data_IF_183001953996
#
_entry.id   IF_183001953996
#
_cell.length_a   1.000
_cell.length_b   1.000
_cell.length_c   1.000
_cell.angle_alpha   90.00
_cell.angle_beta   90.00
_cell.angle_gamma   90.00
#
_symmetry.space_group_name_H-M   'P 1'
#
loop_
_entity.id
_entity.type
_entity.pdbx_description
1 polymer ?
#
# COMPACT_ATOMS: atom_id res chain seq x y z
N UNK A 1 28.77 -3.11 10.53
CA UNK A 1 26.81 -3.71 10.11
C UNK A 1 26.13 -4.30 11.13
N UNK A 2 24.97 -3.36 10.81
CA UNK A 2 23.74 -3.68 11.80
C UNK A 2 23.68 -4.72 11.90
N UNK A 3 24.16 -5.85 13.13
CA UNK A 3 22.99 -7.22 13.67
C UNK A 3 21.89 -7.54 12.75
N UNK A 4 21.14 -7.24 12.50
CA UNK A 4 19.50 -6.96 12.10
C UNK A 4 19.43 -6.55 11.15
N UNK A 5 18.14 -6.68 10.14
CA UNK A 5 17.62 -5.72 9.12
C UNK A 5 16.34 -6.36 9.40
N UNK A 6 14.91 -4.92 9.00
CA UNK A 6 14.19 -5.19 8.92
C UNK A 6 13.46 -5.01 6.98
N UNK A 7 13.07 -6.08 6.36
CA UNK A 7 12.67 -6.12 4.98
C UNK A 7 11.51 -5.84 5.45
N UNK A 8 10.99 -4.81 4.68
CA UNK A 8 9.58 -3.99 4.11
C UNK A 8 8.65 -4.91 2.25
N UNK A 9 8.63 -6.03 2.69
CA UNK A 9 7.86 -6.06 1.82
C UNK A 9 6.54 -5.41 0.97
N UNK A 10 7.01 -4.89 -0.48
CA UNK A 10 6.45 -3.96 -1.26
C UNK A 10 5.45 -4.67 -2.25
N UNK A 11 5.95 -5.99 -2.25
CA UNK A 11 5.42 -6.68 -3.79
C UNK A 11 3.87 -6.55 -4.21
N UNK A 12 3.36 -6.90 -3.16
CA UNK A 12 1.04 -6.75 -3.37
C UNK A 12 1.08 -5.39 -3.16
N UNK A 13 1.70 -4.51 -3.03
CA UNK A 13 1.48 -2.62 -3.50
C UNK A 13 2.28 -2.71 -4.39
N UNK A 14 3.65 -2.21 -4.43
CA UNK A 14 4.28 -1.38 -5.10
C UNK A 14 4.83 -2.45 -6.76
N UNK A 15 5.02 -3.32 -6.20
CA UNK A 15 5.04 -4.65 -7.22
C UNK A 15 3.92 -4.92 -8.46
N UNK A 16 2.91 -5.09 -7.91
CA UNK A 16 1.48 -5.11 -8.44
C UNK A 16 1.23 -3.76 -9.16
N UNK A 17 1.22 -2.63 -8.41
CA UNK A 17 0.67 -1.56 -9.11
C UNK A 17 1.40 -1.23 -10.69
N UNK A 18 2.71 -1.90 -10.90
CA UNK A 18 3.64 -1.48 -11.88
C UNK A 18 3.41 -3.01 -13.47
N UNK A 19 2.52 -3.73 -12.54
CA UNK A 19 2.38 -4.76 -13.54
C UNK A 19 1.34 -4.62 -14.84
N UNK A 20 1.23 -5.18 -15.90
CA UNK A 20 0.23 -4.92 -16.94
C UNK A 20 -0.50 -5.60 -16.91
N UNK A 21 -0.88 -6.50 -16.23
CA UNK A 21 -2.15 -7.36 -16.08
C UNK A 21 -2.90 -7.03 -14.62
N UNK A 22 -4.15 -6.60 -15.01
CA UNK A 22 -4.77 -6.60 -13.29
C UNK A 22 -4.57 -8.25 -12.91
N UNK A 23 -3.88 -8.37 -11.59
CA UNK A 23 -4.09 -9.70 -10.77
C UNK A 23 -5.65 -10.06 -10.44
N UNK A 24 -6.44 -10.61 -10.08
CA UNK A 24 -7.53 -10.65 -9.20
C UNK A 24 -7.48 -11.19 -7.77
N UNK A 25 -8.33 -10.53 -7.38
CA UNK A 25 -8.74 -10.49 -5.83
C UNK A 25 -8.03 -11.43 -4.83
N UNK A 26 -8.33 -12.55 -5.35
CA UNK A 26 -7.94 -14.56 -4.61
C UNK A 26 -6.41 -14.56 -5.01
N UNK A 27 -5.90 -14.15 -6.01
CA UNK A 27 -4.52 -14.62 -6.15
C UNK A 27 -3.99 -13.54 -5.36
N UNK A 28 -4.22 -12.11 -5.24
CA UNK A 28 -3.42 -10.78 -4.04
C UNK A 28 -3.49 -11.77 -2.87
N UNK A 29 -4.75 -12.34 -2.38
CA UNK A 29 -4.84 -12.85 -0.95
C UNK A 29 -3.93 -13.83 -0.81
N UNK A 30 -4.06 -14.69 -2.00
CA UNK A 30 -2.87 -15.97 -1.68
C UNK A 30 -1.42 -15.47 -1.64
N UNK A 31 -1.01 -14.32 -2.32
CA UNK A 31 0.20 -13.79 -2.43
C UNK A 31 0.31 -13.12 -0.90
N UNK A 32 -0.18 -12.57 -0.46
CA UNK A 32 -0.36 -12.15 0.92
C UNK A 32 0.16 -12.97 2.08
N UNK A 33 -0.89 -14.41 1.81
CA UNK A 33 -1.14 -15.02 2.63
C UNK A 33 0.43 -16.07 2.80
N UNK A 34 1.26 -16.00 1.61
CA UNK A 34 2.38 -17.01 1.44
C UNK A 34 3.71 -16.11 1.65
N UNK A 35 3.37 -14.50 1.86
CA UNK A 35 4.16 -13.53 2.80
C UNK A 35 3.98 -13.73 4.15
N UNK A 36 2.88 -13.75 5.04
CA UNK A 36 2.50 -14.09 5.52
C UNK A 36 3.47 -15.14 6.65
N UNK A 37 3.24 -16.70 5.52
CA UNK A 37 3.95 -17.86 6.24
C UNK A 37 4.94 -17.19 5.92
N UNK A 38 6.19 -16.46 4.92
CA UNK A 38 7.68 -16.66 4.81
C UNK A 38 7.98 -15.57 6.41
N UNK A 39 7.45 -15.33 7.33
CA UNK A 39 6.94 -14.60 8.28
C UNK A 39 8.14 -13.08 8.67
N UNK A 40 7.62 -12.03 7.25
CA UNK A 40 8.14 -10.80 6.82
C UNK A 40 7.51 -9.84 8.00
N UNK A 41 8.32 -9.16 8.83
CA UNK A 41 8.34 -8.66 9.32
C UNK A 41 7.35 -7.05 9.22
N UNK A 42 6.95 -6.79 7.90
CA UNK A 42 6.53 -5.98 7.17
C UNK A 42 6.06 -5.96 5.66
N UNK A 43 4.69 -6.01 5.80
CA UNK A 43 3.74 -6.61 4.40
C UNK A 43 2.95 -5.30 4.00
N UNK A 44 3.50 -4.52 3.10
CA UNK A 44 2.79 -3.22 2.35
C UNK A 44 1.40 -3.95 1.71
N UNK A 45 0.36 -3.94 1.91
CA UNK A 45 -0.72 -4.95 1.45
C UNK A 45 -1.19 -4.30 0.31
N UNK A 46 -2.11 -2.74 0.00
CA UNK A 46 -2.72 -2.50 -0.92
C UNK A 46 -2.86 -1.14 -0.93
N UNK A 47 -3.10 0.01 -1.81
CA UNK A 47 -3.01 1.13 -1.56
C UNK A 47 -4.60 1.79 -1.87
N UNK A 48 -5.09 2.62 -0.86
CA UNK A 48 -6.53 4.11 -1.02
C UNK A 48 -6.47 4.66 -2.27
N UNK A 49 -5.55 4.43 -3.20
CA UNK A 49 -5.31 5.46 -4.39
C UNK A 49 -6.95 5.67 -5.13
N UNK A 50 -7.05 6.08 -6.16
CA UNK A 50 -7.94 6.25 -7.20
C UNK A 50 -8.21 5.17 -7.88
N UNK A 51 -8.94 4.45 -7.71
CA UNK A 51 -9.25 3.42 -9.19
C UNK A 51 -9.34 3.71 -10.65
N UNK A 52 -9.40 5.00 -10.60
CA UNK A 52 -8.82 5.05 -11.86
C UNK A 52 -7.62 5.02 -12.53
N UNK A 53 -7.09 6.03 -11.63
CA UNK A 53 -5.67 6.19 -12.07
C UNK A 53 -4.39 4.96 -11.77
N UNK A 54 -5.34 3.70 -10.84
CA UNK A 54 -4.46 2.77 -10.39
C UNK A 54 -5.28 1.72 -10.21
N UNK A 55 -5.83 1.17 -11.83
CA UNK A 55 -7.00 -0.12 -11.60
C UNK A 55 -6.50 -1.25 -11.34
N UNK A 56 -5.11 -1.50 -10.81
CA UNK A 56 -4.16 -2.55 -10.68
C UNK A 56 -4.59 -2.58 -8.92
N UNK A 57 -4.79 -1.64 -8.31
CA UNK A 57 -5.46 -1.33 -6.57
C UNK A 57 -6.43 -1.67 -6.50
N UNK A 58 -7.62 -1.54 -7.55
CA UNK A 58 -9.21 -0.86 -6.99
C UNK A 58 -9.68 -1.95 -6.15
N UNK A 59 -9.54 -2.95 -6.12
CA UNK A 59 -10.01 -3.77 -4.69
C UNK A 59 -9.31 -3.70 -3.35
N UNK A 60 -8.86 -2.26 -3.32
CA UNK A 60 -8.14 -2.27 -1.83
C UNK A 60 -9.42 -2.65 -0.47
N UNK A 61 -10.29 -1.98 -0.80
CA UNK A 61 -11.27 -2.20 -0.02
C UNK A 61 -11.64 -3.54 0.95
N UNK A 62 -11.66 -4.70 -0.49
CA UNK A 62 -11.67 -5.95 -0.30
C UNK A 62 -10.68 -6.73 0.62
N UNK A 63 -9.51 -6.35 0.04
CA UNK A 63 -8.26 -7.52 0.37
C UNK A 63 -7.51 -6.84 2.06
N UNK A 64 -7.73 -5.57 2.39
CA UNK A 64 -7.34 -5.44 3.65
C UNK A 64 -7.98 -6.31 4.81
N UNK A 65 -9.34 -6.23 4.98
CA UNK A 65 -10.28 -6.61 5.93
C UNK A 65 -10.24 -8.38 5.61
N UNK A 66 -9.79 -8.49 4.38
CA UNK A 66 -9.57 -10.26 4.18
C UNK A 66 -8.16 -10.82 3.87
N UNK A 67 -7.39 -10.03 4.89
CA UNK A 67 -6.68 -10.98 4.90
C UNK A 67 -6.14 -11.17 6.58
N UNK A 68 -5.25 -12.51 6.64
CA UNK A 68 -5.05 -13.04 8.17
C UNK A 68 -3.89 -12.08 8.93
N UNK A 69 -4.35 -11.35 9.44
CA UNK A 69 -3.17 -10.07 10.43
C UNK A 69 -2.39 -11.15 11.39
N UNK A 70 -1.02 -11.34 11.25
CA UNK A 70 0.05 -11.74 12.19
C UNK A 70 0.57 -11.05 13.23
N UNK A 71 0.41 -11.55 14.55
CA UNK A 71 1.15 -10.67 15.59
C UNK A 71 2.90 -10.73 15.16
N UNK A 72 3.18 -9.35 14.74
CA UNK A 72 4.20 -9.04 15.07
C UNK A 72 4.79 -8.75 13.29
N UNK A 73 3.78 -8.44 12.62
CA UNK A 73 3.70 -7.97 11.39
C UNK A 73 2.75 -6.84 11.34
N UNK A 74 3.46 -6.26 10.65
CA UNK A 74 2.90 -4.94 10.30
C UNK A 74 2.48 -4.90 8.71
N UNK A 75 1.21 -4.28 8.67
CA UNK A 75 0.48 -4.19 7.05
C UNK A 75 -0.05 -2.83 6.91
N UNK A 76 0.87 -2.00 6.81
CA UNK A 76 0.50 -0.71 6.14
C UNK A 76 -0.20 -0.76 4.99
N UNK A 77 -0.60 0.18 4.36
CA UNK A 77 -1.35 0.56 2.97
C UNK A 77 -1.05 2.22 2.43
N UNK A 78 -0.69 2.27 1.32
CA UNK A 78 -0.38 3.79 0.94
C UNK A 78 -1.98 4.59 1.08
N UNK A 79 -1.68 5.21 1.61
CA UNK A 79 -2.42 6.79 1.68
C UNK A 79 -2.50 7.89 0.72
N UNK A 80 -2.53 8.47 -0.34
CA UNK A 80 -1.83 9.81 -0.96
C UNK A 80 -2.49 11.00 -0.36
N UNK A 81 -3.77 10.67 0.13
CA UNK A 81 -5.22 11.82 0.39
C UNK A 81 -6.09 11.63 1.41
N UNK A 82 -6.13 12.43 1.75
CA UNK A 82 -7.49 12.35 3.09
C UNK A 82 -8.48 11.32 2.63
N UNK A 83 -9.30 11.76 1.61
CA UNK A 83 -9.86 10.61 0.38
C UNK A 83 -9.93 9.04 0.52
N UNK A 84 -8.54 8.77 0.62
CA UNK A 84 -7.79 7.47 0.85
C UNK A 84 -8.02 7.55 2.01
N UNK A 85 -7.46 8.06 2.72
CA UNK A 85 -7.41 7.82 4.34
C UNK A 85 -8.94 7.75 4.69
N UNK A 86 -9.87 8.29 4.82
CA UNK A 86 -11.39 7.77 4.86
C UNK A 86 -11.75 6.17 4.68
N UNK A 87 -11.18 6.15 3.63
CA UNK A 87 -11.55 4.80 3.01
C UNK A 87 -10.79 3.67 3.51
N UNK A 88 -9.41 4.08 4.26
CA UNK A 88 -8.56 3.03 4.61
C UNK A 88 -9.16 2.79 6.24
N UNK A 89 -9.63 3.93 7.01
CA UNK A 89 -9.67 3.91 8.26
C UNK A 89 -11.42 2.60 8.10
N UNK A 90 -12.23 3.26 6.98
CA UNK A 90 -13.35 2.59 7.05
C UNK A 90 -13.59 0.63 7.04
N UNK A 91 -12.23 0.83 6.25
CA UNK A 91 -11.84 -0.76 6.19
C UNK A 91 -10.91 -1.56 7.52
N UNK A 92 -10.68 -1.14 8.60
CA UNK A 92 -9.95 -1.33 9.69
C UNK A 92 -8.64 -0.80 9.67
N UNK A 93 -8.24 -0.09 8.62
CA UNK A 93 -6.53 -0.40 8.60
C UNK A 93 -5.78 0.91 9.55
N UNK A 94 -4.94 0.27 10.56
CA UNK A 94 -4.32 0.65 11.81
C UNK A 94 -3.26 1.35 10.87
N UNK A 95 -2.35 1.34 9.96
CA UNK A 95 -0.74 1.15 9.44
C UNK A 95 -1.26 1.95 8.26
N UNK A 96 -0.22 2.97 8.10
CA UNK A 96 -0.35 4.00 6.78
C UNK A 96 0.96 4.15 6.20
N UNK A 97 1.38 4.35 5.25
CA UNK A 97 1.94 4.91 4.53
C UNK A 97 1.40 6.13 3.30
N UNK A 98 2.51 6.98 3.73
CA UNK A 98 2.20 8.57 3.28
C UNK A 98 3.70 8.79 2.22
N UNK A 99 3.59 9.22 1.31
CA UNK A 99 4.71 10.09 0.12
C UNK A 99 4.42 11.27 -0.23
N UNK A 100 5.42 11.91 -0.43
CA UNK A 100 5.79 13.07 -1.11
C UNK A 100 7.16 12.82 -1.80
N UNK A 101 7.51 13.97 -2.57
CA UNK A 101 8.62 13.56 -3.37
C UNK A 101 10.07 15.08 -2.88
N UNK A 102 10.85 14.77 -3.81
CA UNK A 102 11.92 15.85 -3.52
C UNK A 102 11.91 16.96 -4.99
N UNK A 103 10.82 16.44 -5.54
CA UNK A 103 10.95 17.56 -6.85
C UNK A 103 9.80 17.76 -6.86
N UNK A 104 9.31 19.12 -7.32
CA UNK A 104 7.58 20.14 -7.50
C UNK A 104 7.11 19.72 -8.66
N UNK A 105 7.96 19.10 -9.66
CA UNK A 105 7.59 18.74 -10.89
C UNK A 105 6.71 17.14 -10.62
N UNK A 106 7.66 15.92 -9.96
CA UNK A 106 7.02 14.97 -9.63
C UNK A 106 6.10 14.91 -8.91
N UNK A 107 6.10 15.35 -7.93
CA UNK A 107 4.86 15.74 -6.89
C UNK A 107 3.59 16.03 -7.53
N UNK A 108 3.54 17.45 -8.53
CA UNK A 108 2.21 17.76 -8.93
C UNK A 108 1.99 16.98 -9.87
N UNK A 109 3.01 15.79 -10.55
CA UNK A 109 2.44 14.64 -11.97
C UNK A 109 1.65 13.61 -11.18
N UNK A 110 2.17 13.14 -9.73
CA UNK A 110 1.95 12.47 -9.14
C UNK A 110 0.44 12.15 -7.99
N UNK A 111 0.57 13.43 -7.43
CA UNK A 111 -0.58 13.89 -6.96
C UNK A 111 -0.93 14.78 -7.01
N UNK A 112 -0.91 15.61 -7.74
CA UNK A 112 -1.37 17.07 -8.36
C UNK A 112 -1.28 17.86 -7.12
N UNK A 113 -0.20 17.66 -6.14
CA UNK A 113 -0.02 18.63 -5.20
C UNK A 113 1.74 19.44 -5.45
N UNK A 114 1.60 20.73 -4.90
CA UNK A 114 3.20 20.67 -4.22
C UNK A 114 3.81 20.13 -3.36
N UNK A 115 4.90 20.28 -3.15
CA UNK A 115 5.69 19.56 -1.72
C UNK A 115 5.21 19.91 -0.25
N UNK A 116 5.24 21.39 -0.45
CA UNK A 116 4.69 21.65 0.82
C UNK A 116 2.88 21.50 1.57
N UNK A 117 2.28 21.42 0.31
CA UNK A 117 0.54 21.15 0.56
C UNK A 117 0.30 19.50 0.59
N UNK A 118 1.88 18.51 0.19
CA UNK A 118 1.69 17.32 0.42
C UNK A 118 1.81 17.06 1.93
N UNK A 119 2.73 17.79 2.69
CA UNK A 119 3.18 17.68 3.60
C UNK A 119 2.26 18.43 4.84
N UNK A 120 1.18 19.46 4.82
CA UNK A 120 0.66 20.25 5.72
C UNK A 120 -0.83 19.70 5.59
#
# INVERSE_FOLDING_TARGET
MPRRVRVVEVGPRDGLQNEKTVIATADKLRFIALLNEAGFPAIEVTSFVSPKAIPQLSDAAEIFPAIAQKPGTDYPVLVPNLRGMERALAAGVRSIAVFTAASESFTRANINMTIAESIT
#
